data_IF_967257532331
#
_entry.id   IF_967257532331
#
_cell.length_a   1.000
_cell.length_b   1.000
_cell.length_c   1.000
_cell.angle_alpha   90.00
_cell.angle_beta   90.00
_cell.angle_gamma   90.00
#
_symmetry.space_group_name_H-M   'P 1'
#
loop_
_entity.id
_entity.type
_entity.pdbx_description
1 polymer ?
#
# COMPACT_ATOMS: atom_id res chain seq x y z
N UNK A 1 -1.53 -9.08 -9.34
CA UNK A 1 -0.20 -9.49 -9.08
C UNK A 1 0.00 -10.85 -8.53
N UNK A 2 -0.05 -11.97 -8.53
CA UNK A 2 -0.20 -12.92 -7.88
C UNK A 2 1.17 -13.80 -7.42
N UNK A 3 1.22 -14.59 -6.12
CA UNK A 3 2.45 -14.84 -6.10
C UNK A 3 3.34 -13.60 -5.34
N UNK A 4 3.12 -12.77 -4.54
CA UNK A 4 3.79 -11.55 -4.68
C UNK A 4 5.62 -11.83 -3.41
N UNK A 5 4.70 -12.79 -2.73
CA UNK A 5 5.59 -13.08 -2.02
C UNK A 5 7.04 -13.48 -2.33
N UNK A 6 6.92 -14.34 -3.54
CA UNK A 6 8.29 -14.95 -3.97
C UNK A 6 8.88 -13.96 -5.34
N UNK A 7 8.56 -12.81 -5.56
CA UNK A 7 9.08 -12.01 -6.28
C UNK A 7 9.93 -10.74 -5.34
N UNK A 8 10.98 -10.42 -6.38
CA UNK A 8 11.94 -9.73 -6.27
C UNK A 8 11.16 -8.42 -6.29
N UNK A 9 11.41 -6.92 -5.64
CA UNK A 9 11.16 -5.77 -6.21
C UNK A 9 11.27 -5.40 -7.78
N UNK A 10 12.22 -6.43 -8.32
CA UNK A 10 12.34 -5.97 -9.47
C UNK A 10 10.97 -6.40 -10.53
N UNK A 11 10.70 -8.29 -9.80
CA UNK A 11 10.13 -8.38 -10.35
C UNK A 11 8.42 -8.12 -9.97
N UNK A 12 7.78 -7.64 -8.83
CA UNK A 12 7.21 -6.73 -8.44
C UNK A 12 6.69 -5.58 -9.42
N UNK A 13 7.48 -4.44 -9.97
CA UNK A 13 7.64 -3.77 -11.24
C UNK A 13 7.16 -4.12 -12.38
N UNK A 14 8.25 -5.08 -12.53
CA UNK A 14 7.64 -6.13 -13.46
C UNK A 14 6.54 -6.18 -13.98
N UNK A 15 5.97 -7.01 -12.87
CA UNK A 15 4.48 -7.41 -13.27
C UNK A 15 3.54 -5.98 -13.37
N UNK A 16 3.71 -5.26 -12.52
CA UNK A 16 3.10 -4.03 -12.47
C UNK A 16 2.40 -2.83 -13.78
N UNK A 17 3.90 -3.25 -14.33
CA UNK A 17 4.00 -2.43 -15.92
C UNK A 17 3.41 -3.40 -16.47
N UNK A 18 4.01 -5.15 -16.95
CA UNK A 18 2.62 -6.26 -17.85
C UNK A 18 1.29 -5.80 -17.61
N UNK A 19 0.92 -5.76 -16.34
CA UNK A 19 -0.56 -5.93 -15.86
C UNK A 19 -1.07 -4.35 -16.97
N UNK A 20 -0.07 -3.18 -15.99
CA UNK A 20 -1.00 -1.46 -17.07
C UNK A 20 -0.52 -1.91 -18.06
N UNK A 21 0.16 -2.23 -18.99
CA UNK A 21 0.06 -2.27 -20.67
C UNK A 21 -1.10 -2.70 -21.26
N UNK A 22 -1.64 -4.05 -20.50
CA UNK A 22 -2.64 -4.35 -20.91
C UNK A 22 -3.73 -4.46 -20.89
N UNK A 23 -4.16 -3.13 -19.84
CA UNK A 23 -4.98 -2.49 -19.50
C UNK A 23 -4.78 -1.62 -20.56
N UNK A 24 -4.23 -1.09 -20.73
CA UNK A 24 -3.90 0.44 -22.03
C UNK A 24 -4.22 -0.35 -23.31
N UNK A 25 -4.32 -1.70 -23.34
CA UNK A 25 -4.21 -2.46 -24.62
C UNK A 25 -5.49 -3.04 -24.69
N UNK A 26 -5.86 -3.41 -23.91
CA UNK A 26 -7.76 -3.35 -23.27
C UNK A 26 -7.68 -5.21 -23.75
N UNK A 27 -6.41 -5.67 -22.96
CA UNK A 27 -6.77 -6.64 -23.43
C UNK A 27 -6.53 -7.87 -21.86
N UNK A 28 -6.59 -7.46 -21.33
CA UNK A 28 -6.14 -7.80 -19.24
C UNK A 28 -7.57 -8.98 -19.85
N UNK A 29 -6.92 -9.98 -18.92
CA UNK A 29 -8.66 -10.87 -18.48
C UNK A 29 -8.59 -10.95 -17.71
N UNK A 30 -10.27 -12.19 -17.74
CA UNK A 30 -10.82 -11.90 -16.58
C UNK A 30 -10.28 -12.52 -15.23
N UNK A 31 -9.30 -13.26 -15.76
CA UNK A 31 -8.58 -14.47 -14.36
C UNK A 31 -7.78 -13.45 -13.87
N UNK A 32 -7.09 -12.42 -14.33
CA UNK A 32 -5.93 -11.66 -14.02
C UNK A 32 -6.67 -10.84 -12.84
N UNK A 33 -7.91 -10.45 -12.91
CA UNK A 33 -8.76 -9.46 -11.88
C UNK A 33 -9.32 -10.44 -10.64
N UNK A 34 -9.56 -11.72 -10.62
CA UNK A 34 -9.92 -11.74 -10.02
C UNK A 34 -9.01 -12.91 -8.72
N UNK A 35 -9.27 -13.24 -7.63
CA UNK A 35 -8.71 -14.29 -6.77
C UNK A 35 -7.36 -12.97 -5.69
N UNK A 36 -7.63 -11.35 -5.78
CA UNK A 36 -6.82 -11.35 -4.82
C UNK A 36 -7.42 -11.08 -3.50
N UNK A 37 -6.17 -11.37 -2.41
CA UNK A 37 -6.45 -11.61 -1.08
C UNK A 37 -6.26 -10.22 -0.45
N UNK A 38 -5.93 -8.89 -0.94
CA UNK A 38 -5.50 -7.97 -0.72
C UNK A 38 -5.29 -6.46 -1.43
N UNK A 39 -5.55 -5.18 -1.53
CA UNK A 39 -5.62 -4.41 -2.74
C UNK A 39 -4.85 -3.47 -1.99
N UNK A 40 -4.56 -2.34 -2.80
CA UNK A 40 -3.28 -1.28 -2.93
C UNK A 40 -3.90 -0.25 -3.41
N UNK A 41 -4.63 0.56 -3.00
CA UNK A 41 -5.01 2.11 -4.36
C UNK A 41 -4.27 3.16 -3.94
N UNK A 42 -3.40 3.74 -4.89
CA UNK A 42 -2.89 5.00 -4.60
C UNK A 42 -4.22 5.78 -5.44
N UNK A 43 -4.46 6.92 -4.52
CA UNK A 43 -5.10 8.18 -4.64
C UNK A 43 -4.42 9.37 -4.66
N UNK A 44 -3.03 9.40 -4.20
CA UNK A 44 -2.48 10.02 -4.48
C UNK A 44 -1.99 10.47 -5.21
N UNK A 45 -2.19 9.98 -6.97
CA UNK A 45 -1.84 10.32 -8.26
C UNK A 45 -2.55 11.71 -8.60
N UNK A 46 -3.83 11.90 -7.68
CA UNK A 46 -5.11 12.72 -7.80
C UNK A 46 -4.90 13.97 -7.05
N UNK A 47 -3.85 13.83 -6.36
CA UNK A 47 -3.62 14.86 -4.76
C UNK A 47 -4.60 14.60 -3.77
N UNK A 48 -4.98 13.29 -3.65
CA UNK A 48 -5.83 12.69 -2.50
C UNK A 48 -5.16 13.17 -1.32
N UNK A 49 -5.47 13.63 0.33
CA UNK A 49 -4.77 13.47 1.28
C UNK A 49 -4.69 12.74 2.05
N UNK A 50 -5.84 12.53 2.29
CA UNK A 50 -6.49 11.02 3.62
C UNK A 50 -8.50 10.94 2.70
N UNK A 51 -8.07 9.56 3.00
CA UNK A 51 -9.87 9.16 2.51
C UNK A 51 -9.85 7.67 3.35
N UNK A 52 -11.31 7.16 2.86
CA UNK A 52 -11.31 6.09 3.68
C UNK A 52 -11.68 4.93 2.19
N UNK A 53 -10.81 4.41 2.06
CA UNK A 53 -10.95 3.17 1.01
C UNK A 53 -11.70 2.18 1.66
N UNK A 54 -12.71 1.77 0.04
CA UNK A 54 -13.41 0.93 -0.12
C UNK A 54 -13.28 -0.65 0.15
N UNK A 55 -13.52 -1.59 1.04
CA UNK A 55 -13.14 -2.79 0.86
C UNK A 55 -13.14 -3.43 -0.14
N UNK A 56 -12.74 -4.61 -1.51
CA UNK A 56 -12.92 -5.16 -2.36
C UNK A 56 -13.33 -6.62 -1.80
N UNK A 57 -14.79 -6.82 -1.91
CA UNK A 57 -15.00 -8.07 -1.37
C UNK A 57 -14.86 -9.33 -2.50
N UNK A 58 -13.73 -10.55 -1.78
CA UNK A 58 -14.12 -10.90 -0.50
C UNK A 58 -13.00 -10.32 0.41
N UNK A 59 -12.05 -9.86 0.10
CA UNK A 59 -11.14 -9.30 0.82
C UNK A 59 -11.16 -8.93 2.09
N UNK A 60 -10.30 -8.68 2.67
CA UNK A 60 -10.62 -8.80 4.03
C UNK A 60 -9.70 -6.92 4.55
N UNK A 61 -9.19 -6.28 3.45
CA UNK A 61 -8.45 -5.18 4.22
C UNK A 61 -7.66 -4.46 2.71
N UNK A 62 -8.04 -3.20 2.82
CA UNK A 62 -7.54 -2.58 1.97
C UNK A 62 -6.41 -1.47 2.41
N UNK A 63 -5.58 -0.63 1.50
CA UNK A 63 -4.35 -0.40 1.88
C UNK A 63 -4.98 1.41 0.78
N UNK A 64 -5.13 2.55 1.47
CA UNK A 64 -5.10 3.68 0.83
C UNK A 64 -3.42 4.20 0.81
N UNK A 65 -3.16 4.73 -0.38
CA UNK A 65 -2.05 5.72 -0.24
C UNK A 65 -2.21 7.10 -1.03
N UNK A 66 -1.46 8.12 -0.50
CA UNK A 66 -2.46 9.05 -0.65
C UNK A 66 -1.42 10.18 -1.17
N UNK A 67 -1.07 11.55 -1.50
CA UNK A 67 -0.44 12.38 -1.79
C UNK A 67 0.81 12.56 -1.08
N UNK A 68 2.44 12.88 -1.42
CA UNK A 68 3.38 12.80 -1.08
C UNK A 68 3.26 14.66 -0.92
N UNK A 69 3.46 15.54 0.25
CA UNK A 69 3.75 16.84 0.38
C UNK A 69 4.62 17.25 1.30
N UNK A 70 5.19 18.12 1.63
CA UNK A 70 6.21 18.22 2.38
C UNK A 70 5.60 18.66 3.40
N UNK A 71 5.77 18.57 4.85
CA UNK A 71 5.47 19.33 6.04
C UNK A 71 6.37 18.95 7.01
N UNK A 72 6.27 20.27 8.10
CA UNK A 72 7.14 20.37 9.08
C UNK A 72 6.67 19.15 10.04
N UNK A 73 7.86 18.45 10.57
CA UNK A 73 7.55 17.53 11.60
C UNK A 73 8.31 17.83 12.32
N UNK A 74 8.49 17.40 13.73
CA UNK A 74 9.57 17.30 14.92
C UNK A 74 9.93 15.84 14.76
N UNK A 75 11.46 16.31 14.97
CA UNK A 75 12.35 14.68 15.06
C UNK A 75 13.40 14.78 16.07
N UNK A 76 12.91 14.23 17.28
CA UNK A 76 14.11 14.75 18.29
C UNK A 76 13.04 15.96 18.77
N UNK A 77 13.62 17.23 18.94
CA UNK A 77 13.05 18.91 19.39
C UNK A 77 13.64 19.55 18.44
N UNK A 78 13.77 19.15 17.29
CA UNK A 78 13.89 20.31 15.87
C UNK A 78 12.82 20.02 14.68
N UNK A 79 12.48 20.92 14.35
CA UNK A 79 11.27 21.08 13.61
C UNK A 79 12.13 20.98 11.91
N UNK A 80 11.84 19.79 11.31
CA UNK A 80 12.38 19.57 10.16
C UNK A 80 11.32 19.49 9.18
N UNK A 81 11.55 19.64 7.81
CA UNK A 81 10.44 19.70 6.66
C UNK A 81 11.13 18.35 6.11
N UNK A 82 9.86 17.04 5.59
CA UNK A 82 10.00 16.01 5.46
C UNK A 82 8.57 16.07 4.69
N UNK A 83 9.19 15.15 3.30
CA UNK A 83 7.87 14.70 2.60
C UNK A 83 7.24 13.33 2.99
N UNK A 84 6.09 13.69 3.20
CA UNK A 84 4.71 13.06 4.44
C UNK A 84 4.01 12.59 3.24
N UNK A 85 3.46 11.28 3.63
CA UNK A 85 2.38 10.60 3.51
C UNK A 85 1.18 10.07 4.43
N UNK A 86 0.21 10.52 4.40
CA UNK A 86 -0.83 9.75 4.89
C UNK A 86 -0.90 8.23 4.42
N UNK A 87 -1.30 7.25 5.02
CA UNK A 87 -2.20 5.78 4.85
C UNK A 87 -3.08 5.91 5.16
N UNK A 88 -3.66 5.06 4.74
CA UNK A 88 -5.29 4.58 5.41
C UNK A 88 -5.67 2.79 5.36
N UNK A 89 -5.57 2.59 6.19
CA UNK A 89 -6.41 0.54 6.21
C UNK A 89 -7.82 0.65 6.60
N UNK A 90 -7.93 0.32 5.61
CA UNK A 90 -9.84 0.12 5.68
C UNK A 90 -9.56 -1.63 5.94
N UNK A 91 -10.04 -2.19 7.06
CA UNK A 91 -10.71 -3.42 7.37
C UNK A 91 -11.53 -4.05 7.73
N UNK A 92 -12.21 -5.24 7.41
CA UNK A 92 -13.27 -5.56 7.90
C UNK A 92 -13.39 -6.39 9.51
N UNK A 93 -13.41 -5.45 10.52
CA UNK A 93 -13.72 -5.85 12.20
C UNK A 93 -14.40 -6.79 12.73
N UNK A 94 -14.98 -7.30 11.39
CA UNK A 94 -16.08 -9.08 11.96
C UNK A 94 -14.62 -9.78 12.31
N UNK A 95 -13.11 -9.95 11.27
CA UNK A 95 -12.12 -11.13 11.06
C UNK A 95 -10.87 -10.55 11.82
N UNK A 96 -10.54 -8.74 11.59
CA UNK A 96 -9.68 -8.53 11.99
C UNK A 96 -9.69 -7.08 13.18
N UNK A 97 -8.87 -7.85 14.18
CA UNK A 97 -9.01 -6.30 15.43
C UNK A 97 -8.34 -5.71 15.21
N UNK A 98 -8.96 -4.17 15.89
CA UNK A 98 -8.11 -2.88 16.08
C UNK A 98 -6.62 -3.22 16.41
N UNK A 99 -6.31 -4.07 17.20
CA UNK A 99 -5.06 -4.19 17.47
C UNK A 99 -4.01 -5.00 16.45
N UNK A 100 -4.52 -5.45 15.48
CA UNK A 100 -3.75 -5.95 14.87
C UNK A 100 -3.46 -5.49 13.19
N UNK A 101 -5.15 -4.82 12.56
CA UNK A 101 -5.30 -3.43 11.83
C UNK A 101 -3.95 -2.42 12.18
N UNK A 102 -3.12 -2.14 13.65
CA UNK A 102 -2.99 -1.09 13.90
C UNK A 102 -1.27 -1.65 13.58
N UNK A 103 -1.43 -2.61 14.52
CA UNK A 103 -0.08 -3.28 14.16
C UNK A 103 0.44 -3.23 12.82
N UNK A 104 -0.19 -4.29 11.71
CA UNK A 104 -0.14 -4.09 10.38
C UNK A 104 0.39 -2.89 10.15
N UNK A 105 -0.19 -1.77 10.00
CA UNK A 105 0.13 -0.39 9.39
C UNK A 105 1.65 0.30 10.29
N UNK A 106 1.70 0.16 11.34
CA UNK A 106 2.94 0.61 12.39
C UNK A 106 3.91 -0.18 11.30
N UNK A 107 4.00 -1.64 11.45
CA UNK A 107 4.92 -2.61 10.37
C UNK A 107 5.54 -1.93 9.13
N UNK A 108 3.87 -1.34 8.17
CA UNK A 108 4.21 -1.32 6.99
C UNK A 108 4.75 0.36 6.63
N UNK A 109 4.42 1.46 7.64
CA UNK A 109 5.10 2.09 8.37
C UNK A 109 6.68 2.29 8.34
N UNK A 110 7.31 1.53 9.29
CA UNK A 110 8.34 0.92 9.65
C UNK A 110 9.31 0.12 8.55
N UNK A 111 8.92 -0.55 7.98
CA UNK A 111 9.67 -0.97 6.29
C UNK A 111 9.69 0.43 5.38
N UNK A 112 8.79 1.60 4.91
CA UNK A 112 8.81 1.98 4.52
C UNK A 112 9.78 3.09 4.35
N UNK A 113 9.37 3.63 6.16
CA UNK A 113 10.71 4.37 6.46
C UNK A 113 12.26 4.25 6.75
N UNK A 114 12.39 3.01 6.27
CA UNK A 114 13.30 1.89 7.09
C UNK A 114 13.75 0.97 6.44
N UNK A 115 13.87 0.64 4.48
CA UNK A 115 14.02 -0.41 4.11
C UNK A 115 15.09 -1.25 4.59
N UNK A 116 16.08 -1.25 4.68
CA UNK A 116 16.73 -1.88 5.14
C UNK A 116 16.54 -3.04 6.19
N UNK A 117 15.25 -2.64 6.86
CA UNK A 117 14.86 -3.74 7.92
C UNK A 117 14.09 -4.43 7.04
N UNK A 118 13.72 -4.29 5.73
CA UNK A 118 12.86 -5.79 4.66
C UNK A 118 14.05 -6.76 4.65
N UNK A 119 15.38 -6.37 4.56
CA UNK A 119 16.39 -7.05 4.19
C UNK A 119 16.93 -7.87 5.09
N UNK A 120 16.41 -7.20 6.57
CA UNK A 120 17.21 -7.81 7.77
C UNK A 120 15.87 -8.65 8.58
N UNK A 121 14.92 -9.08 8.02
CA UNK A 121 14.11 -9.89 8.52
C UNK A 121 13.41 -9.24 9.79
N UNK A 122 13.95 -7.90 10.22
CA UNK A 122 13.60 -7.39 11.58
C UNK A 122 12.36 -6.68 11.87
#
# INVERSE_FOLDING_TARGET
IRDADQLSFAGIEQEILRLASRVKDGSLELSELQGGTFTISNGGIYGSMLSTPILNPPQSGILGMHNIVKRAVVIGDEIKIRPMMYVALSYDHRIVDGKEAVTFLVRLKECIENPERMLLDI
#
